data_IF_643299251942
#
_entry.id   IF_643299251942
#
_cell.length_a   1.000
_cell.length_b   1.000
_cell.length_c   1.000
_cell.angle_alpha   90.00
_cell.angle_beta   90.00
_cell.angle_gamma   90.00
#
_symmetry.space_group_name_H-M   'P 1'
#
loop_
_entity.id
_entity.type
_entity.pdbx_description
1 polymer ?
#
# COMPACT_ATOMS: atom_id res chain seq x y z
N UNK A 1 2.17 18.29 10.94
CA UNK A 1 1.47 16.75 10.75
C UNK A 1 1.02 16.20 9.45
N UNK A 2 1.54 15.75 8.90
CA UNK A 2 1.50 15.43 7.25
C UNK A 2 -0.65 14.48 7.07
N UNK A 3 -0.98 15.11 6.47
CA UNK A 3 -2.15 14.31 6.06
C UNK A 3 -1.80 13.68 4.83
N UNK A 4 -2.45 12.44 4.45
CA UNK A 4 -2.22 11.22 3.54
C UNK A 4 -2.70 11.78 2.08
N UNK A 5 -3.54 12.91 1.90
CA UNK A 5 -4.04 13.79 1.19
C UNK A 5 -2.72 14.37 0.63
N UNK A 6 -1.78 14.71 1.72
CA UNK A 6 -0.20 15.55 0.68
C UNK A 6 0.40 14.84 -0.15
N UNK A 7 0.04 13.39 -0.25
CA UNK A 7 1.03 12.69 -1.42
C UNK A 7 0.07 12.34 -2.24
N UNK A 8 -0.84 13.81 -2.23
CA UNK A 8 -1.84 13.14 -3.78
C UNK A 8 -0.83 13.54 -5.28
N UNK A 9 -0.94 12.74 -6.34
CA UNK A 9 -0.19 12.97 -7.17
C UNK A 9 1.50 11.64 -7.39
N UNK A 10 1.53 11.36 -6.17
CA UNK A 10 2.67 10.81 -6.25
C UNK A 10 2.19 9.14 -6.64
N UNK A 11 3.55 8.74 -6.74
CA UNK A 11 3.53 7.04 -7.04
C UNK A 11 4.88 6.40 -6.49
N UNK A 12 4.53 4.90 -5.90
CA UNK A 12 5.37 4.40 -4.97
C UNK A 12 5.46 2.82 -5.56
N UNK A 13 6.80 2.12 -4.96
CA UNK A 13 6.98 0.89 -5.39
C UNK A 13 7.34 -0.06 -4.19
N UNK A 14 6.78 -1.04 -3.94
CA UNK A 14 6.89 -1.93 -3.01
C UNK A 14 8.04 -2.19 -2.52
N UNK A 15 8.68 -2.34 -1.42
CA UNK A 15 10.18 -2.29 -0.85
C UNK A 15 10.48 -3.59 -0.18
N UNK A 16 9.42 -3.72 0.64
CA UNK A 16 8.72 -5.16 2.03
C UNK A 16 7.62 -5.01 2.07
N UNK A 17 7.16 -6.11 2.26
CA UNK A 17 5.93 -6.43 3.14
C UNK A 17 6.26 -7.38 4.41
N UNK A 18 5.61 -7.02 6.29
CA UNK A 18 6.66 -7.67 6.75
C UNK A 18 4.64 -8.08 7.42
N UNK A 19 4.15 -9.20 7.87
CA UNK A 19 2.68 -9.74 8.13
C UNK A 19 3.35 -11.08 9.10
N UNK A 20 2.56 -11.24 10.39
CA UNK A 20 2.78 -12.06 11.71
C UNK A 20 4.42 -12.50 11.68
N UNK A 21 5.39 -11.53 11.69
CA UNK A 21 6.96 -11.60 11.58
C UNK A 21 7.61 -12.27 10.18
N UNK A 22 6.60 -12.67 9.10
CA UNK A 22 7.10 -13.35 7.83
C UNK A 22 7.43 -12.07 7.06
N UNK A 23 8.54 -11.99 6.31
CA UNK A 23 9.11 -10.74 5.97
C UNK A 23 8.91 -11.53 4.12
N UNK A 24 8.10 -10.44 3.15
CA UNK A 24 8.32 -10.73 1.76
C UNK A 24 9.10 -9.21 1.26
N UNK A 25 10.09 -9.95 0.63
CA UNK A 25 10.70 -8.80 -0.46
C UNK A 25 9.77 -8.04 -1.52
N UNK A 26 10.11 -6.94 -1.28
CA UNK A 26 9.29 -6.32 -2.87
C UNK A 26 9.91 -6.74 -4.31
N UNK A 27 9.44 -6.77 -5.36
CA UNK A 27 9.98 -7.06 -6.46
C UNK A 27 9.84 -5.55 -7.55
N UNK A 28 10.68 -5.31 -8.33
CA UNK A 28 10.15 -3.83 -8.68
C UNK A 28 9.29 -4.16 -10.07
N UNK A 29 8.01 -3.66 -9.99
CA UNK A 29 6.94 -3.22 -10.60
C UNK A 29 5.95 -4.04 -10.80
N UNK A 30 6.16 -5.57 -9.40
CA UNK A 30 5.54 -5.84 -9.17
C UNK A 30 4.11 -5.61 -8.32
N UNK A 31 4.40 -4.91 -7.08
CA UNK A 31 3.96 -3.97 -6.21
C UNK A 31 3.54 -2.50 -6.18
N UNK A 32 3.12 -1.96 -6.72
CA UNK A 32 3.11 -0.71 -6.99
C UNK A 32 1.53 0.41 -5.82
N UNK A 33 1.80 1.34 -5.62
CA UNK A 33 0.02 2.35 -5.21
C UNK A 33 0.93 3.81 -5.82
N UNK A 34 -0.41 4.50 -6.11
CA UNK A 34 -0.52 5.96 -6.67
C UNK A 34 -1.54 6.12 -5.76
N UNK A 35 -1.48 7.53 -4.99
CA UNK A 35 -1.79 7.96 -4.43
C UNK A 35 -2.83 9.58 -5.10
N UNK A 36 -4.38 9.24 -5.13
CA UNK A 36 -5.56 9.68 -5.63
C UNK A 36 -5.57 11.10 -4.63
N UNK A 37 -6.49 11.78 -4.81
CA UNK A 37 -7.13 12.41 -4.01
C UNK A 37 -8.20 12.17 -3.02
N UNK A 38 -8.80 10.96 -3.22
CA UNK A 38 -9.84 10.40 -2.65
C UNK A 38 -9.15 8.61 -2.52
N UNK A 39 -8.34 8.36 -2.99
CA UNK A 39 -8.80 6.87 -3.67
C UNK A 39 -6.79 6.50 -3.51
N UNK A 40 -6.31 5.10 -3.13
CA UNK A 40 -5.65 4.76 -3.42
C UNK A 40 -5.74 4.05 -5.01
N UNK A 41 -4.69 3.19 -5.87
CA UNK A 41 -4.96 2.37 -6.71
C UNK A 41 -3.30 1.85 -7.03
N UNK A 42 -3.22 0.85 -7.98
CA UNK A 42 -2.07 0.02 -8.06
C UNK A 42 -2.22 -1.15 -8.99
N UNK A 43 -0.91 -1.63 -8.76
CA UNK A 43 -0.65 -3.27 -9.11
C UNK A 43 -0.56 -3.94 -7.96
N UNK A 44 -1.10 -5.09 -8.37
CA UNK A 44 -0.99 -6.55 -7.07
C UNK A 44 -0.13 -7.32 -7.53
N UNK A 45 1.22 -7.79 -8.19
CA UNK A 45 1.86 -8.68 -9.00
C UNK A 45 0.87 -8.55 -10.24
N UNK A 46 0.01 -9.54 -10.61
CA UNK A 46 -0.64 -9.80 -12.20
C UNK A 46 -2.08 -8.72 -12.02
N UNK A 47 -2.67 -8.28 -10.84
CA UNK A 47 -4.02 -7.61 -11.30
C UNK A 47 -3.87 -5.81 -11.01
N UNK A 48 -4.87 -5.12 -11.23
CA UNK A 48 -4.59 -3.72 -11.04
C UNK A 48 -5.85 -3.67 -10.05
N UNK A 49 -5.62 -2.72 -9.43
CA UNK A 49 -6.66 -2.45 -7.96
C UNK A 49 -6.61 -1.00 -7.89
N UNK A 50 -8.25 -0.63 -6.99
CA UNK A 50 -8.19 0.47 -6.59
C UNK A 50 -9.09 0.55 -4.99
N UNK A 51 -8.77 1.36 -4.09
CA UNK A 51 -9.36 1.23 -2.95
C UNK A 51 -9.79 2.95 -2.39
N UNK A 52 -11.14 2.95 -1.82
CA UNK A 52 -11.00 4.53 -1.50
C UNK A 52 -10.01 4.47 0.33
N UNK A 53 -9.75 6.07 0.71
CA UNK A 53 -8.74 6.08 1.80
C UNK A 53 -9.67 7.13 2.35
N UNK A 54 -9.30 7.44 3.97
CA UNK A 54 -9.55 8.37 5.15
C UNK A 54 -8.93 8.40 5.53
N UNK A 55 -8.48 10.06 5.84
CA UNK A 55 -7.10 10.41 6.36
C UNK A 55 -7.37 10.97 7.71
N UNK A 56 -7.08 11.33 8.78
CA UNK A 56 -7.09 12.99 9.68
C UNK A 56 -6.08 13.35 9.97
N UNK A 57 -6.23 13.79 11.37
CA UNK A 57 -4.78 13.87 12.55
C UNK A 57 -4.38 12.55 12.80
N UNK A 58 -3.09 12.99 13.48
CA UNK A 58 -2.08 11.57 13.65
C UNK A 58 -1.49 10.56 13.00
N UNK A 59 -1.70 10.59 11.72
CA UNK A 59 -1.46 10.00 10.65
C UNK A 59 -2.19 8.56 10.59
N UNK A 60 -3.32 8.99 11.22
CA UNK A 60 -4.58 7.93 10.64
C UNK A 60 -4.96 8.04 9.46
N UNK A 61 -4.96 6.48 8.97
CA UNK A 61 -5.07 6.13 7.75
C UNK A 61 -6.40 4.73 7.72
N UNK A 62 -7.23 4.87 7.08
CA UNK A 62 -8.03 3.72 6.58
C UNK A 62 -8.18 3.30 5.15
N UNK A 63 -7.74 2.01 4.49
CA UNK A 63 -8.50 1.79 3.12
C UNK A 63 -9.52 1.42 3.65
N UNK A 64 -10.52 1.50 2.52
CA UNK A 64 -11.79 0.84 2.23
C UNK A 64 -12.31 0.53 0.64
N UNK A 65 -13.35 -0.13 0.35
CA UNK A 65 -13.92 -0.07 -0.55
C UNK A 65 -12.91 -0.55 -1.85
N UNK A 66 -11.96 -1.80 -1.35
CA UNK A 66 -11.08 -1.97 -2.40
C UNK A 66 -12.08 -3.00 -3.70
N UNK A 67 -11.54 -2.69 -4.98
CA UNK A 67 -11.64 -3.54 -5.86
C UNK A 67 -10.10 -3.87 -6.14
N UNK A 68 -10.51 -5.02 -7.37
CA UNK A 68 -9.38 -5.82 -8.11
C UNK A 68 -10.03 -6.15 -9.39
N UNK A 69 -8.48 -6.22 -10.74
CA UNK A 69 -9.35 -7.31 -11.73
C UNK A 69 -9.02 -9.03 -11.02
N UNK A 70 -9.66 -9.94 -12.06
CA UNK A 70 -9.89 -11.11 -11.24
C UNK A 70 -8.76 -12.11 -11.89
N UNK A 71 -7.46 -11.65 -12.09
CA UNK A 71 -6.12 -12.48 -13.28
C UNK A 71 -6.10 -13.46 -12.27
N UNK A 72 -5.95 -14.66 -13.16
CA UNK A 72 -5.15 -15.84 -12.26
C UNK A 72 -3.63 -15.25 -12.03
N UNK A 73 -2.97 -14.54 -11.07
CA UNK A 73 -1.63 -14.71 -10.69
C UNK A 73 -1.02 -15.82 -10.35
N UNK A 74 0.54 -15.51 -10.71
CA UNK A 74 0.99 -17.14 -10.31
C UNK A 74 1.38 -17.35 -8.87
N UNK A 75 1.32 -18.78 -8.81
CA UNK A 75 1.18 -19.53 -7.30
C UNK A 75 2.09 -19.31 -6.26
N UNK A 76 3.17 -18.38 -6.59
CA UNK A 76 3.90 -17.54 -5.74
C UNK A 76 3.70 -16.39 -5.59
N UNK A 77 3.02 -15.83 -5.79
CA UNK A 77 1.54 -14.27 -5.59
C UNK A 77 1.63 -14.53 -4.13
N UNK A 78 2.07 -12.95 -3.55
CA UNK A 78 1.42 -12.56 -2.52
C UNK A 78 0.31 -11.68 -2.44
N UNK A 79 -0.36 -11.41 -3.29
CA UNK A 79 -1.45 -10.53 -3.41
C UNK A 79 -2.23 -10.54 -2.61
N UNK A 80 -2.55 -11.75 -1.94
CA UNK A 80 -3.86 -12.51 -1.21
C UNK A 80 -3.46 -11.46 0.50
N UNK A 81 -2.40 -12.09 0.45
CA UNK A 81 -1.83 -11.26 2.03
C UNK A 81 -1.34 -9.80 1.89
N UNK A 82 -0.97 -9.36 0.77
CA UNK A 82 -1.12 -7.66 0.53
C UNK A 82 -2.40 -6.91 0.31
N UNK A 83 -3.55 -7.44 0.10
CA UNK A 83 -5.09 -7.08 0.24
C UNK A 83 -5.16 -7.29 1.80
N UNK A 84 -5.14 -8.60 2.59
CA UNK A 84 -5.25 -8.75 3.78
C UNK A 84 -4.48 -7.61 4.56
N UNK A 85 -3.45 -6.85 4.64
CA UNK A 85 -2.49 -6.31 5.34
C UNK A 85 -2.76 -4.91 4.68
N UNK A 86 -3.54 -4.51 3.44
CA UNK A 86 -3.90 -3.06 3.07
C UNK A 86 -5.28 -2.97 4.22
N UNK A 87 -6.22 -4.18 4.02
CA UNK A 87 -7.76 -3.89 4.51
C UNK A 87 -7.21 -3.20 6.41
N UNK A 88 -6.30 -3.91 7.18
CA UNK A 88 -5.74 -3.14 8.08
C UNK A 88 -4.81 -2.57 8.52
N UNK A 89 -4.65 -1.59 7.47
CA UNK A 89 -3.62 -0.47 7.84
C UNK A 89 -4.38 0.27 8.68
N UNK A 90 -3.83 1.17 9.81
CA UNK A 90 -4.48 2.11 10.84
C UNK A 90 -3.66 3.71 10.99
N UNK A 91 -2.56 3.13 10.65
CA UNK A 91 -1.15 4.91 10.30
C UNK A 91 -0.46 4.34 9.30
N UNK A 92 -0.23 6.04 8.83
CA UNK A 92 1.28 5.77 7.93
C UNK A 92 2.40 6.56 8.46
N UNK A 93 3.51 6.82 7.33
CA UNK A 93 4.78 7.42 7.54
C UNK A 93 5.11 7.70 6.16
N UNK A 94 5.51 8.95 6.24
CA UNK A 94 6.24 9.19 5.10
C UNK A 94 7.67 10.31 5.48
N UNK A 95 8.87 9.91 4.59
CA UNK A 95 9.90 10.61 5.24
C UNK A 95 10.74 10.33 4.05
N UNK A 96 11.35 11.41 3.91
CA UNK A 96 12.81 10.97 2.82
C UNK A 96 12.38 10.45 1.39
N UNK A 97 11.07 9.91 0.72
CA UNK A 97 10.93 9.19 -0.59
C UNK A 97 10.56 7.43 0.46
N UNK A 98 10.30 7.58 1.15
CA UNK A 98 9.61 6.44 1.87
C UNK A 98 7.99 6.82 2.36
N UNK A 99 7.31 5.69 2.20
CA UNK A 99 6.03 5.61 3.04
C UNK A 99 6.10 4.24 3.66
N UNK A 100 5.62 4.07 4.68
CA UNK A 100 5.38 3.10 5.76
C UNK A 100 3.67 2.93 5.68
N UNK A 101 3.34 2.03 5.55
CA UNK A 101 1.70 1.79 5.98
C UNK A 101 2.22 0.80 6.87
N UNK A 102 1.29 0.77 8.06
CA UNK A 102 0.92 -0.30 9.49
C UNK A 102 0.09 -0.18 9.67
N UNK A 103 -0.31 -1.62 10.44
CA UNK A 103 -1.16 -2.20 10.92
C UNK A 103 -1.05 -2.44 12.54
N UNK A 104 -1.99 -3.26 13.09
CA UNK A 104 -1.53 -4.12 14.24
C UNK A 104 -0.33 -4.78 14.34
N UNK A 105 -0.20 -5.63 15.53
CA UNK A 105 1.21 -6.25 15.46
C UNK A 105 2.57 -5.98 15.07
N UNK A 106 2.81 -4.28 14.28
CA UNK A 106 3.78 -4.01 13.76
C UNK A 106 3.91 -4.65 12.59
N UNK A 107 2.84 -5.28 11.85
CA UNK A 107 2.52 -5.41 10.56
C UNK A 107 2.95 -4.29 9.54
N UNK A 108 3.26 -4.29 8.60
CA UNK A 108 3.77 -3.31 7.83
C UNK A 108 4.40 -3.28 6.41
N UNK A 109 3.37 -2.48 5.51
CA UNK A 109 3.82 -2.08 4.38
C UNK A 109 4.98 -1.00 3.62
N UNK A 110 6.30 -1.14 3.38
CA UNK A 110 7.33 -0.09 2.92
C UNK A 110 7.25 0.04 1.81
N UNK A 111 7.29 1.19 1.18
CA UNK A 111 6.91 1.95 -0.13
C UNK A 111 8.75 3.06 -0.49
N UNK A 112 9.02 2.67 -1.54
CA UNK A 112 9.94 3.94 -2.02
C UNK A 112 9.19 4.38 -3.06
N UNK A 113 9.49 6.12 -2.68
CA UNK A 113 8.46 7.01 -4.20
C UNK A 113 9.19 6.49 -5.38
N UNK A 114 8.54 6.52 -6.45
CA UNK A 114 9.27 6.91 -8.04
C UNK A 114 8.85 8.12 -8.17
N UNK A 115 10.17 8.32 -9.61
CA UNK A 115 9.48 9.59 -9.78
C UNK A 115 8.56 9.52 -11.01
N UNK A 116 7.77 10.02 -11.25
CA UNK A 116 7.04 9.99 -12.64
C UNK A 116 7.50 10.96 -13.97
#
# INVERSE_FOLDING_TARGET
MRDFSDLTGTQWEMTSMIVATAEFPGSPGDFNLEIGTKSVSGRSDCNLWSADFLSGSDNDLTIENMISTEIACPPTSIEGPYFDLLMRISTFESVNKTLILRADNFDQIMYRQIES
#
